data_IF_054478298674
#
_entry.id   IF_054478298674
#
_cell.length_a   1.000
_cell.length_b   1.000
_cell.length_c   1.000
_cell.angle_alpha   90.00
_cell.angle_beta   90.00
_cell.angle_gamma   90.00
#
_symmetry.space_group_name_H-M   'P 1'
#
loop_
_entity.id
_entity.type
_entity.pdbx_description
1 polymer ?
#
# COMPACT_ATOMS: atom_id res chain seq x y z
N UNK A 1 3.15 -18.82 11.91
CA UNK A 1 2.11 -17.83 12.35
C UNK A 1 2.39 -17.45 13.50
N UNK A 2 3.14 -15.68 13.30
CA UNK A 2 3.36 -14.74 13.78
C UNK A 2 2.24 -14.67 15.37
N UNK A 3 2.83 -14.80 16.55
CA UNK A 3 1.82 -14.97 17.86
C UNK A 3 2.30 -13.82 18.46
N UNK A 4 1.39 -12.78 18.88
CA UNK A 4 1.97 -11.82 19.93
C UNK A 4 1.21 -12.00 20.93
N UNK A 5 1.46 -12.18 22.28
CA UNK A 5 1.29 -12.35 23.99
C UNK A 5 1.46 -10.89 24.57
N UNK A 6 0.39 -10.35 24.81
CA UNK A 6 -0.27 -9.23 25.40
C UNK A 6 -0.57 -9.43 26.82
N UNK A 7 0.00 -8.87 27.91
CA UNK A 7 -0.26 -8.64 29.19
C UNK A 7 -1.44 -7.70 29.70
N UNK A 8 -2.21 -8.22 30.90
CA UNK A 8 -2.84 -7.01 31.42
C UNK A 8 -1.99 -5.59 31.72
N UNK A 9 -0.61 -6.31 32.23
CA UNK A 9 -0.36 -5.13 32.95
C UNK A 9 0.56 -4.28 31.35
N UNK A 10 0.96 -4.71 30.67
CA UNK A 10 1.44 -4.13 29.06
C UNK A 10 -0.03 -3.52 28.54
N UNK A 11 -1.31 -4.17 28.49
CA UNK A 11 -2.58 -3.06 28.29
C UNK A 11 -2.59 -1.72 28.77
N UNK A 12 -2.65 -2.01 29.66
CA UNK A 12 -2.67 -0.97 31.16
C UNK A 12 -1.30 0.56 30.50
N UNK A 13 -0.35 -0.16 30.10
CA UNK A 13 0.77 0.92 29.67
C UNK A 13 0.37 1.81 28.50
N UNK A 14 -0.81 1.21 27.71
CA UNK A 14 -1.20 1.68 26.53
C UNK A 14 -1.53 3.03 26.84
N UNK A 15 -1.20 4.27 26.23
CA UNK A 15 -1.80 5.28 25.90
C UNK A 15 -2.24 6.19 24.77
N UNK A 16 -3.10 6.64 24.58
CA UNK A 16 -3.40 7.67 23.43
C UNK A 16 -2.19 8.57 22.96
N UNK A 17 -1.80 8.49 21.61
CA UNK A 17 -0.94 9.91 21.30
C UNK A 17 -1.91 11.31 21.51
N UNK A 18 -1.38 12.17 22.00
CA UNK A 18 -2.25 13.29 22.18
C UNK A 18 -2.51 13.72 20.46
N UNK A 19 -1.69 13.28 19.47
CA UNK A 19 -1.69 13.87 18.21
C UNK A 19 -0.96 12.87 17.44
N UNK A 20 -1.39 12.89 16.38
CA UNK A 20 -1.07 12.11 15.20
C UNK A 20 0.64 12.32 15.08
N UNK A 21 1.39 11.23 14.83
CA UNK A 21 2.70 11.18 13.76
C UNK A 21 2.48 11.36 12.63
N UNK A 22 3.70 13.09 11.93
CA UNK A 22 3.33 13.80 11.27
C UNK A 22 3.82 12.42 9.92
N UNK A 23 4.82 11.75 10.09
CA UNK A 23 5.60 11.02 9.13
C UNK A 23 4.99 9.40 9.01
N UNK A 24 4.46 8.94 9.93
CA UNK A 24 3.43 8.35 9.38
C UNK A 24 1.85 8.27 9.10
N UNK A 25 1.46 9.53 9.51
CA UNK A 25 0.36 9.99 8.58
C UNK A 25 0.17 10.15 7.42
N UNK A 26 1.83 10.87 7.12
CA UNK A 26 2.27 10.73 5.30
C UNK A 26 2.18 9.59 4.57
N UNK A 27 2.96 8.19 5.50
CA UNK A 27 2.96 7.20 5.06
C UNK A 27 1.82 6.31 4.68
N UNK A 28 0.91 6.64 5.90
CA UNK A 28 -0.38 5.36 5.77
C UNK A 28 -1.19 5.96 4.58
N UNK A 29 -1.25 8.31 5.17
CA UNK A 29 -2.07 8.62 3.66
C UNK A 29 -1.52 7.95 2.07
N UNK A 30 -0.20 7.78 1.81
CA UNK A 30 0.14 7.52 1.01
C UNK A 30 0.09 6.49 0.34
N UNK A 31 -0.22 4.76 1.16
CA UNK A 31 -0.88 3.82 1.29
C UNK A 31 -2.64 3.49 0.83
N UNK A 32 -2.99 4.84 1.55
CA UNK A 32 -4.57 4.93 1.31
C UNK A 32 -4.59 5.60 -0.30
N UNK A 33 -3.99 5.99 -0.86
CA UNK A 33 -4.06 7.53 -1.63
C UNK A 33 -4.07 5.99 -2.81
N UNK A 34 -2.83 4.82 -2.61
CA UNK A 34 -2.48 4.13 -3.98
C UNK A 34 -3.25 2.63 -3.88
N UNK A 35 -4.23 2.70 -2.69
CA UNK A 35 -4.86 1.74 -2.63
C UNK A 35 -6.47 1.36 -3.19
N UNK A 36 -6.29 1.04 -4.87
CA UNK A 36 -7.61 1.00 -5.62
C UNK A 36 -8.90 0.18 -4.89
N UNK A 37 -8.50 -1.02 -3.88
CA UNK A 37 -9.58 -1.98 -3.70
C UNK A 37 -10.17 -0.56 -2.37
N UNK A 38 -9.61 0.56 -1.45
CA UNK A 38 -10.25 0.78 -0.47
C UNK A 38 -11.13 1.85 -0.61
N UNK A 39 -11.92 1.64 0.67
CA UNK A 39 -13.35 2.22 0.77
C UNK A 39 -13.72 3.40 -0.38
N UNK A 40 -15.22 3.52 -0.56
CA UNK A 40 -15.47 4.95 -1.45
C UNK A 40 -15.66 6.01 -0.55
N UNK A 41 -15.51 6.17 0.79
CA UNK A 41 -15.35 7.01 1.80
C UNK A 41 -13.84 8.19 1.34
N UNK A 42 -12.66 7.11 1.34
CA UNK A 42 -11.97 7.71 0.40
C UNK A 42 -12.01 8.53 -1.19
N UNK A 43 -12.83 8.26 -1.25
CA UNK A 43 -13.02 8.95 -2.98
C UNK A 43 -12.70 10.31 -3.47
N UNK A 44 -13.23 11.18 -2.55
CA UNK A 44 -13.20 12.62 -2.96
C UNK A 44 -11.78 12.63 -2.47
N UNK A 45 -11.35 12.69 -1.55
CA UNK A 45 -10.43 13.03 -1.10
C UNK A 45 -8.83 12.51 -1.78
N UNK A 46 -9.05 11.18 -1.91
CA UNK A 46 -7.97 10.53 -3.35
C UNK A 46 -8.09 11.38 -4.66
N UNK A 47 -8.95 12.00 -5.07
CA UNK A 47 -9.88 12.91 -6.57
C UNK A 47 -8.66 13.88 -5.97
N UNK A 48 -8.88 14.61 -5.52
CA UNK A 48 -8.09 15.93 -4.76
C UNK A 48 -6.85 16.11 -4.43
N UNK A 49 -6.31 14.89 -3.36
CA UNK A 49 -4.52 14.98 -3.34
C UNK A 49 -4.05 14.22 -4.43
N UNK A 50 -4.45 13.79 -5.22
CA UNK A 50 -3.85 13.54 -6.81
C UNK A 50 -3.90 14.34 -7.76
N UNK A 51 -4.90 15.42 -7.75
CA UNK A 51 -4.64 16.29 -8.54
C UNK A 51 -3.42 17.55 -7.62
N UNK A 52 -3.13 17.31 -6.84
CA UNK A 52 -1.87 18.60 -6.08
C UNK A 52 -0.79 17.59 -5.98
N UNK A 53 -0.80 16.59 -5.86
CA UNK A 53 0.65 15.67 -6.05
C UNK A 53 1.88 16.48 -7.54
N UNK A 54 2.49 16.54 -7.37
CA UNK A 54 3.92 17.14 -8.37
C UNK A 54 4.72 15.65 -8.48
N UNK A 55 5.51 16.13 -9.18
CA UNK A 55 6.32 14.86 -9.74
C UNK A 55 7.33 14.23 -8.21
N UNK A 56 7.01 14.77 -7.39
CA UNK A 56 7.99 14.75 -6.11
C UNK A 56 7.40 13.47 -5.66
N UNK A 57 6.18 13.15 -5.48
CA UNK A 57 5.32 11.87 -5.06
C UNK A 57 5.92 10.61 -5.48
N UNK A 58 6.72 10.80 -7.14
CA UNK A 58 7.40 9.59 -7.86
C UNK A 58 8.56 9.12 -6.23
N UNK A 59 9.23 9.89 -5.94
CA UNK A 59 10.49 9.53 -5.22
C UNK A 59 10.02 9.06 -4.00
N UNK A 60 8.66 9.15 -3.32
CA UNK A 60 8.01 8.50 -2.40
C UNK A 60 7.20 7.34 -2.69
N UNK A 61 6.94 7.17 -4.02
CA UNK A 61 6.76 6.09 -4.72
C UNK A 61 7.85 4.86 -5.16
N UNK A 62 8.68 5.59 -4.46
CA UNK A 62 9.83 4.47 -5.11
C UNK A 62 10.32 4.06 -3.86
N UNK A 63 9.99 4.51 -2.68
CA UNK A 63 10.44 4.15 -1.26
C UNK A 63 9.63 3.53 -0.27
N UNK A 64 8.17 3.51 -0.66
CA UNK A 64 7.08 3.17 0.07
C UNK A 64 5.87 2.12 -0.72
N UNK A 65 6.31 1.15 -0.91
CA UNK A 65 5.86 0.11 -2.10
C UNK A 65 4.51 -0.13 -1.50
N UNK A 66 3.34 -0.32 -2.73
CA UNK A 66 2.15 -1.24 -1.87
C UNK A 66 1.93 -2.11 -0.94
N UNK A 67 2.58 -2.87 -0.90
CA UNK A 67 2.39 -4.03 -0.33
C UNK A 67 4.17 -4.28 -0.08
N UNK A 68 4.31 -5.10 1.52
CA UNK A 68 5.50 -5.55 2.02
C UNK A 68 6.46 -4.24 2.70
N UNK A 69 7.54 -4.53 3.02
CA UNK A 69 8.49 -3.65 3.73
C UNK A 69 8.48 -2.44 3.34
N UNK A 70 8.48 -1.34 4.08
CA UNK A 70 9.07 -0.34 3.71
C UNK A 70 10.03 0.41 4.85
N UNK A 71 10.96 1.10 4.50
CA UNK A 71 12.21 1.23 5.40
C UNK A 71 11.73 2.41 6.64
N UNK A 72 12.09 1.71 7.35
CA UNK A 72 11.54 2.36 8.93
C UNK A 72 12.24 4.22 9.08
N UNK A 73 13.63 4.33 8.93
CA UNK A 73 13.65 5.17 8.78
C UNK A 73 12.74 6.60 7.90
N UNK A 74 11.68 6.13 7.34
CA UNK A 74 10.73 7.22 6.75
C UNK A 74 9.72 7.33 7.73
N UNK A 75 9.83 6.71 9.04
CA UNK A 75 9.21 7.05 10.24
C UNK A 75 9.52 6.79 11.78
N UNK A 76 10.55 7.60 11.95
CA UNK A 76 11.34 7.85 12.74
C UNK A 76 10.79 7.57 14.28
N UNK A 77 11.47 6.90 15.06
CA UNK A 77 10.61 6.73 16.59
C UNK A 77 11.50 7.31 17.45
N UNK A 78 11.24 8.16 18.51
CA UNK A 78 11.84 8.39 19.56
C UNK A 78 11.28 7.96 20.48
N UNK A 79 12.40 7.95 22.26
CA UNK A 79 12.02 7.64 23.56
C UNK A 79 11.25 8.25 23.93
N UNK A 80 10.14 7.93 23.69
CA UNK A 80 9.11 9.08 24.68
C UNK A 80 7.64 9.06 24.06
N UNK A 81 6.55 9.47 24.87
CA UNK A 81 5.36 9.11 24.69
C UNK A 81 4.64 9.75 23.46
N UNK A 82 5.13 10.58 23.34
CA UNK A 82 5.05 11.50 22.02
C UNK A 82 4.89 11.55 20.79
N UNK A 83 4.33 11.65 19.91
CA UNK A 83 4.56 11.52 18.03
C UNK A 83 5.63 12.24 17.95
N UNK A 84 6.25 12.41 16.40
CA UNK A 84 6.83 13.44 16.38
C UNK A 84 5.84 14.08 15.35
N UNK A 85 5.83 15.71 15.34
CA UNK A 85 5.70 16.36 14.76
C UNK A 85 6.49 16.45 13.39
N UNK A 86 5.85 17.67 11.92
CA UNK A 86 6.83 17.69 10.99
C UNK A 86 8.29 17.90 11.22
N UNK A 87 8.17 18.97 11.56
CA UNK A 87 9.88 19.61 12.18
C UNK A 87 10.55 18.70 12.52
N UNK A 88 10.50 18.30 13.49
CA UNK A 88 11.16 17.26 14.26
C UNK A 88 11.48 15.76 14.03
N UNK A 89 10.36 15.28 13.11
CA UNK A 89 10.28 14.19 11.72
C UNK A 89 11.04 14.48 10.76
N UNK A 90 10.80 15.65 9.97
CA UNK A 90 11.81 15.92 9.32
C UNK A 90 13.39 16.01 9.33
N UNK A 91 13.85 16.63 10.58
CA UNK A 91 15.25 16.52 11.38
C UNK A 91 15.54 15.16 11.88
N UNK A 92 14.96 14.24 12.42
CA UNK A 92 15.23 12.65 12.27
C UNK A 92 15.43 11.96 11.37
N UNK A 93 15.22 12.43 10.40
CA UNK A 93 14.53 12.07 8.75
C UNK A 93 16.15 12.18 8.09
N UNK A 94 16.57 13.64 7.94
CA UNK A 94 17.83 14.39 8.24
C UNK A 94 19.20 13.22 8.81
N UNK A 95 18.72 13.18 9.50
CA UNK A 95 19.79 12.72 10.58
C UNK A 95 20.31 10.74 10.68
N UNK A 96 19.47 10.72 9.92
CA UNK A 96 19.29 9.39 9.31
C UNK A 96 20.33 8.54 8.94
N UNK A 97 21.36 7.88 9.72
CA UNK A 97 23.04 7.82 8.53
C UNK A 97 22.93 6.67 7.65
N UNK A 98 23.57 7.30 6.47
CA UNK A 98 23.58 6.56 5.49
C UNK A 98 23.59 5.07 5.35
N UNK A 99 24.43 4.97 5.97
CA UNK A 99 24.69 3.10 6.42
C UNK A 99 23.31 2.41 6.51
N UNK A 100 22.61 3.13 7.69
CA UNK A 100 20.82 2.42 7.72
C UNK A 100 20.24 2.87 6.58
N UNK A 101 20.24 3.93 6.02
CA UNK A 101 19.44 4.59 4.85
C UNK A 101 19.53 3.37 3.60
N UNK A 102 20.77 2.81 3.41
CA UNK A 102 21.55 1.70 2.07
C UNK A 102 20.85 0.54 2.93
N UNK A 103 20.93 -0.12 3.97
CA UNK A 103 20.49 -1.09 4.51
C UNK A 103 19.29 -1.54 4.62
N UNK A 104 18.40 -0.55 4.53
CA UNK A 104 17.19 -0.62 5.12
C UNK A 104 16.01 -0.19 3.15
N UNK A 105 16.85 0.32 2.28
CA UNK A 105 16.47 0.47 1.03
C UNK A 105 17.09 -0.94 0.55
N UNK A 106 18.20 -1.93 0.57
CA UNK A 106 18.50 -3.05 0.09
C UNK A 106 17.32 -4.29 0.69
N UNK A 107 17.24 -4.09 2.00
CA UNK A 107 16.23 -5.04 2.62
C UNK A 107 15.03 -4.85 2.20
N UNK A 108 14.26 -3.66 1.38
CA UNK A 108 13.48 -3.43 0.61
C UNK A 108 13.05 -3.95 -0.71
N UNK A 109 14.42 -4.00 -1.30
CA UNK A 109 14.74 -4.41 -2.33
C UNK A 109 14.78 -5.84 -2.48
N UNK A 110 15.47 -6.19 -1.65
CA UNK A 110 15.16 -8.09 -1.42
C UNK A 110 13.64 -8.40 -1.40
N UNK A 111 12.79 -7.66 -0.73
CA UNK A 111 11.82 -8.11 -0.65
C UNK A 111 11.02 -8.05 -1.83
N UNK A 112 11.18 -6.80 -2.24
CA UNK A 112 10.37 -6.75 -3.95
C UNK A 112 11.31 -7.92 -4.68
N UNK A 113 11.97 -8.37 -4.58
CA UNK A 113 12.17 -9.45 -5.21
C UNK A 113 11.97 -10.91 -5.23
N UNK A 114 11.39 -11.03 -4.12
CA UNK A 114 10.64 -12.36 -3.91
C UNK A 114 9.15 -12.40 -3.80
N UNK A 115 9.09 -10.99 -3.52
CA UNK A 115 7.53 -10.84 -4.42
C UNK A 115 7.04 -11.42 -5.72
N UNK A 116 8.59 -11.21 -6.18
CA UNK A 116 8.06 -10.84 -7.67
C UNK A 116 8.26 -12.53 -8.18
N UNK A 117 9.07 -13.21 -7.63
CA UNK A 117 9.36 -14.58 -8.06
C UNK A 117 8.15 -15.75 -7.64
N UNK A 118 7.58 -14.65 -6.35
CA UNK A 118 6.26 -15.87 -5.36
C UNK A 118 5.42 -15.82 -6.51
N UNK A 119 4.99 -14.14 -7.50
CA UNK A 119 3.74 -14.10 -7.89
C UNK A 119 3.90 -15.42 -9.02
N UNK A 120 2.76 -16.23 -9.13
CA UNK A 120 2.73 -17.56 -9.69
C UNK A 120 2.75 -17.14 -11.52
N UNK A 121 4.00 -17.56 -12.18
CA UNK A 121 3.83 -16.46 -13.73
C UNK A 121 2.67 -17.58 -14.28
N UNK A 122 1.52 -16.72 -14.56
CA UNK A 122 0.66 -16.53 -15.42
C UNK A 122 0.71 -17.82 -15.89
N UNK A 123 -0.17 -19.18 -16.37
CA UNK A 123 -0.74 -20.26 -16.79
C UNK A 123 -0.98 -19.29 -18.63
N UNK A 124 -0.13 -19.40 -19.29
CA UNK A 124 -0.09 -18.85 -20.64
C UNK A 124 -1.30 -19.54 -21.14
N UNK A 125 -2.54 -19.44 -21.00
CA UNK A 125 -3.60 -19.90 -21.66
C UNK A 125 -3.68 -19.30 -23.11
N UNK A 126 -2.56 -20.12 -23.90
CA UNK A 126 -2.85 -20.36 -25.43
C UNK A 126 -4.63 -20.86 -26.12
N UNK A 127 -4.64 -19.93 -26.08
CA UNK A 127 -6.52 -19.95 -26.99
C UNK A 127 -5.64 -20.80 -28.06
N UNK A 128 -6.03 -21.99 -27.40
CA UNK A 128 -5.93 -22.93 -29.16
C UNK A 128 -7.50 -22.18 -29.87
N UNK A 129 -7.11 -21.93 -30.99
CA UNK A 129 -7.94 -21.13 -31.94
C UNK A 129 -8.50 -22.21 -32.51
N UNK A 130 -9.75 -22.78 -32.20
CA UNK A 130 -10.56 -23.88 -32.57
C UNK A 130 -12.18 -23.35 -33.03
N UNK A 131 -11.84 -23.27 -34.74
CA UNK A 131 -12.59 -22.38 -35.08
C UNK A 131 -13.44 -23.41 -35.29
N UNK A 132 -14.54 -23.64 -35.49
CA UNK A 132 -15.67 -24.12 -36.05
C UNK A 132 -17.26 -22.98 -36.01
N UNK A 133 -17.17 -22.57 -37.63
CA UNK A 133 -18.22 -21.76 -38.18
C UNK A 133 -19.65 -22.54 -38.03
N UNK A 134 -20.54 -22.05 -37.75
CA UNK A 134 -22.07 -22.76 -37.11
C UNK A 134 -22.95 -21.32 -37.23
N UNK A 135 -23.60 -21.23 -38.70
CA UNK A 135 -24.69 -20.19 -39.27
C UNK A 135 -26.33 -20.46 -38.93
N UNK A 136 -26.66 -19.41 -38.42
CA UNK A 136 -27.66 -19.35 -38.91
C UNK A 136 -28.86 -18.71 -37.31
N UNK A 137 -29.01 -17.47 -37.56
CA UNK A 137 -30.67 -17.45 -37.53
C UNK A 137 -31.19 -16.61 -39.02
N UNK A 138 -32.65 -16.57 -38.56
CA UNK A 138 -33.48 -16.40 -37.80
C UNK A 138 -34.71 -17.05 -38.08
N UNK A 139 -35.92 -16.71 -37.11
CA UNK A 139 -37.18 -15.87 -37.67
C UNK A 139 -38.35 -17.11 -36.95
N UNK A 140 -39.43 -16.43 -36.62
CA UNK A 140 -40.68 -16.83 -36.49
C UNK A 140 -41.13 -17.63 -35.09
N UNK A 141 -42.18 -17.57 -34.86
CA UNK A 141 -43.95 -16.93 -34.87
C UNK A 141 -44.32 -16.87 -33.46
N UNK A 142 -45.13 -15.64 -33.24
CA UNK A 142 -46.14 -15.63 -31.78
C UNK A 142 -46.81 -16.86 -31.72
N UNK A 143 -47.79 -17.05 -30.82
CA UNK A 143 -48.94 -17.67 -29.79
C UNK A 143 -48.02 -17.91 -28.69
N UNK A 144 -49.19 -17.83 -27.55
CA UNK A 144 -50.34 -17.54 -27.42
C UNK A 144 -50.87 -18.36 -26.16
N UNK A 145 -51.55 -17.68 -25.39
CA UNK A 145 -52.49 -18.46 -23.56
C UNK A 145 -51.40 -19.16 -22.68
N UNK A 146 -51.47 -19.00 -21.99
CA UNK A 146 -53.37 -18.64 -21.53
C UNK A 146 -52.97 -17.64 -19.64
#
# INVERSE_FOLDING_TARGET
MLRIHVSRLDLSRVRMATRPDALWETVLSFHRLRDRRASTVFGKWRSESRARLNGEAQLLAAVVPPRGYFPDFLTPSQEGAEPLGLDAGMEALRDTPLDRVHAELELMAAGRLRQRTDRPVGQCRRGARTGAAGAALPAALMDGRA
#
